data_IF_766995223237
#
_entry.id   IF_766995223237
#
_cell.length_a   1.000
_cell.length_b   1.000
_cell.length_c   1.000
_cell.angle_alpha   90.00
_cell.angle_beta   90.00
_cell.angle_gamma   90.00
#
_symmetry.space_group_name_H-M   'P 1'
#
loop_
_entity.id
_entity.type
_entity.pdbx_description
1 polymer ?
#
# COMPACT_ATOMS: atom_id res chain seq x y z
N UNK A 1 24.97 -6.45 11.87
CA UNK A 1 25.13 -6.90 10.08
C UNK A 1 25.02 -6.07 9.09
N UNK A 2 26.65 -5.86 8.35
CA UNK A 2 27.07 -4.88 7.28
C UNK A 2 26.01 -4.21 6.36
N UNK A 3 25.30 -5.60 5.59
CA UNK A 3 24.57 -5.82 4.91
C UNK A 3 22.76 -4.49 4.93
N UNK A 4 22.43 -5.24 6.32
CA UNK A 4 21.80 -3.94 6.20
C UNK A 4 21.91 -2.72 6.45
N UNK A 5 22.89 -2.56 6.83
CA UNK A 5 23.23 -1.05 7.44
C UNK A 5 23.82 -0.34 6.19
N UNK A 6 24.50 -0.90 5.03
CA UNK A 6 24.57 -0.54 3.71
C UNK A 6 23.06 -0.32 3.06
N UNK A 7 22.02 -1.27 2.96
CA UNK A 7 20.88 -1.28 2.09
C UNK A 7 19.76 -1.04 2.57
N UNK A 8 19.28 -0.85 3.63
CA UNK A 8 17.95 -0.42 4.01
C UNK A 8 18.11 0.57 3.68
N UNK A 9 18.56 2.18 4.38
CA UNK A 9 18.24 3.48 4.14
C UNK A 9 18.04 3.81 2.09
N UNK A 10 18.90 3.33 1.31
CA UNK A 10 18.24 3.56 -0.16
C UNK A 10 17.02 2.65 -0.47
N UNK A 11 16.84 1.31 0.38
CA UNK A 11 15.75 0.80 -0.10
C UNK A 11 14.48 1.45 0.75
N UNK A 12 14.56 2.37 1.98
CA UNK A 12 13.64 3.40 2.49
C UNK A 12 13.03 4.84 1.41
N UNK A 13 14.62 5.04 0.70
CA UNK A 13 14.08 6.03 0.03
C UNK A 13 13.74 5.98 -1.23
N UNK A 14 14.22 4.71 -2.16
CA UNK A 14 14.03 4.81 -3.48
C UNK A 14 13.53 3.56 -3.87
N UNK A 15 13.02 2.69 -2.50
CA UNK A 15 12.75 1.17 -2.76
C UNK A 15 13.88 0.50 -3.46
N UNK A 16 13.62 -0.90 -3.45
CA UNK A 16 14.92 -1.84 -3.38
C UNK A 16 14.12 -2.68 -4.75
N UNK A 17 14.70 -2.53 -6.25
CA UNK A 17 13.91 -3.64 -7.21
C UNK A 17 14.14 -5.55 -6.29
N UNK A 18 12.86 -5.95 -7.45
CA UNK A 18 13.07 -7.32 -6.80
C UNK A 18 14.26 -8.21 -7.48
N UNK A 19 14.90 -7.76 -8.78
CA UNK A 19 16.21 -8.36 -8.65
C UNK A 19 17.37 -8.47 -7.88
N UNK A 20 17.53 -7.05 -7.50
CA UNK A 20 18.33 -6.86 -6.43
C UNK A 20 18.36 -7.35 -5.03
N UNK A 21 16.86 -7.18 -4.69
CA UNK A 21 16.49 -8.38 -3.43
C UNK A 21 16.84 -9.40 -3.76
N UNK A 22 16.94 -10.04 -4.48
CA UNK A 22 16.96 -11.44 -4.69
C UNK A 22 18.61 -12.11 -4.65
N UNK A 23 19.03 -11.43 -5.39
CA UNK A 23 20.65 -11.14 -5.58
C UNK A 23 21.32 -10.74 -3.66
N UNK A 24 20.69 -10.04 -3.26
CA UNK A 24 21.35 -9.92 -1.64
C UNK A 24 20.82 -10.96 -0.91
N UNK A 25 19.88 -11.63 -0.56
CA UNK A 25 19.03 -12.37 -0.16
C UNK A 25 19.71 -14.02 -0.93
N UNK A 26 19.95 -13.65 -1.91
CA UNK A 26 21.13 -15.10 -2.24
C UNK A 26 22.75 -15.06 -1.81
N UNK A 27 23.27 -13.53 -1.48
CA UNK A 27 24.06 -13.44 -1.15
C UNK A 27 24.66 -13.64 0.23
N UNK A 28 23.78 -13.22 0.97
CA UNK A 28 23.65 -13.57 2.38
C UNK A 28 23.55 -14.93 2.38
N UNK A 29 22.62 -15.87 2.26
CA UNK A 29 22.69 -17.31 2.09
C UNK A 29 23.69 -17.86 1.82
N UNK A 30 24.35 -17.44 0.92
CA UNK A 30 25.76 -17.93 0.37
C UNK A 30 27.14 -17.49 1.16
N UNK A 31 26.98 -16.45 1.40
CA UNK A 31 28.24 -16.27 2.75
C UNK A 31 27.54 -17.30 3.76
N UNK A 32 26.11 -17.21 4.25
CA UNK A 32 26.19 -17.82 5.78
C UNK A 32 26.36 -19.38 5.46
N UNK A 33 26.66 -20.20 4.49
CA UNK A 33 26.77 -21.77 4.04
C UNK A 33 28.19 -21.71 3.78
N UNK A 34 29.12 -20.65 4.12
CA UNK A 34 30.23 -20.67 2.99
C UNK A 34 30.18 -21.37 1.53
N UNK A 35 29.66 -21.20 1.13
CA UNK A 35 29.87 -21.43 -0.36
C UNK A 35 28.57 -23.00 -0.41
N UNK A 36 28.42 -23.37 0.50
CA UNK A 36 27.62 -24.58 0.18
C UNK A 36 26.32 -24.49 -0.50
N UNK A 37 26.34 -25.80 -1.39
CA UNK A 37 24.64 -25.72 -1.89
C UNK A 37 24.04 -26.42 -1.28
N UNK A 38 24.44 -27.58 -0.82
CA UNK A 38 23.30 -28.63 0.04
C UNK A 38 23.49 -28.15 1.30
N UNK A 39 22.03 -27.78 1.77
CA UNK A 39 21.82 -26.91 2.97
C UNK A 39 20.32 -27.43 3.80
N UNK A 40 20.56 -28.41 4.71
CA UNK A 40 19.43 -29.00 5.26
C UNK A 40 18.59 -28.28 6.32
N UNK A 41 18.92 -26.97 6.59
CA UNK A 41 18.03 -26.03 6.94
C UNK A 41 17.71 -24.78 6.63
N UNK A 42 15.93 -25.13 6.87
CA UNK A 42 14.76 -23.82 5.52
C UNK A 42 15.63 -22.51 6.29
N UNK A 43 14.55 -21.43 5.42
CA UNK A 43 15.03 -20.04 5.73
C UNK A 43 14.42 -19.19 7.12
N UNK A 44 13.19 -19.86 7.22
CA UNK A 44 12.65 -19.63 8.38
C UNK A 44 12.95 -19.89 9.73
N UNK A 45 13.76 -21.57 10.07
CA UNK A 45 14.24 -21.47 11.39
C UNK A 45 16.43 -20.70 11.41
N UNK A 46 16.63 -20.10 10.12
CA UNK A 46 17.69 -19.33 10.29
C UNK A 46 17.02 -17.81 10.81
N UNK A 47 16.06 -17.18 10.29
CA UNK A 47 15.63 -16.01 10.36
C UNK A 47 14.51 -15.95 12.13
N UNK A 48 14.47 -17.22 12.03
CA UNK A 48 13.91 -17.27 13.84
C UNK A 48 15.03 -16.66 15.01
N UNK A 49 14.54 -16.01 15.90
CA UNK A 49 15.31 -15.77 16.96
C UNK A 49 16.10 -17.05 17.54
N UNK A 50 17.27 -16.42 18.58
CA UNK A 50 18.11 -17.35 19.09
C UNK A 50 17.42 -18.45 20.41
N UNK A 51 16.86 -17.61 21.05
CA UNK A 51 16.15 -18.39 21.93
C UNK A 51 15.47 -19.57 20.99
N UNK A 52 14.97 -18.74 20.02
CA UNK A 52 13.82 -21.06 19.18
C UNK A 52 14.51 -21.36 18.33
N UNK A 53 16.30 -21.90 18.91
CA UNK A 53 16.97 -22.52 18.32
C UNK A 53 17.52 -21.66 16.70
N UNK A 54 17.08 -20.56 16.41
CA UNK A 54 17.32 -19.98 15.17
C UNK A 54 18.83 -18.59 14.83
N UNK A 55 19.10 -18.15 14.27
CA UNK A 55 20.28 -17.52 13.97
C UNK A 55 20.10 -16.14 14.35
N UNK A 56 18.66 -15.65 14.42
CA UNK A 56 18.27 -13.74 13.96
C UNK A 56 18.58 -13.22 12.84
N UNK A 57 18.75 -13.88 11.45
CA UNK A 57 19.44 -13.29 10.61
C UNK A 57 18.69 -12.32 10.11
N UNK A 58 18.69 -11.77 9.08
CA UNK A 58 18.07 -10.46 8.56
C UNK A 58 17.56 -10.89 7.48
N UNK A 59 16.01 -11.19 7.67
CA UNK A 59 15.25 -11.42 6.41
C UNK A 59 14.88 -9.51 5.78
N UNK A 60 15.96 -9.97 4.67
CA UNK A 60 15.67 -8.84 3.67
C UNK A 60 13.96 -8.47 3.00
N UNK A 61 14.12 -9.39 2.67
CA UNK A 61 11.91 -9.48 2.06
C UNK A 61 11.17 -9.03 2.93
N UNK A 62 11.12 -9.77 4.16
CA UNK A 62 10.42 -8.91 5.39
C UNK A 62 11.01 -7.60 6.01
N UNK A 63 11.83 -6.88 5.92
CA UNK A 63 12.10 -5.60 6.27
C UNK A 63 12.06 -4.67 5.19
N UNK A 64 12.09 -5.21 3.29
CA UNK A 64 11.57 -4.46 2.70
C UNK A 64 10.27 -3.89 2.54
N UNK A 65 9.92 -5.33 3.01
CA UNK A 65 7.68 -4.96 3.04
C UNK A 65 7.80 -4.29 4.28
N UNK A 66 8.18 -4.43 5.60
CA UNK A 66 7.61 -3.26 6.59
C UNK A 66 8.24 -2.02 6.59
N UNK A 67 8.88 -1.34 5.37
CA UNK A 67 9.17 -0.29 4.47
C UNK A 67 7.90 0.23 3.82
N UNK A 68 7.27 -0.78 3.19
CA UNK A 68 6.20 -0.70 2.10
C UNK A 68 5.23 -0.51 2.87
N UNK A 69 5.01 -1.42 3.70
CA UNK A 69 3.90 -0.64 5.16
C UNK A 69 3.78 0.46 5.53
N UNK A 70 5.15 0.94 5.90
CA UNK A 70 5.45 2.28 6.69
C UNK A 70 5.07 3.49 5.79
N UNK A 71 5.66 3.01 4.56
CA UNK A 71 4.85 4.28 2.96
C UNK A 71 3.53 4.47 3.09
N UNK A 72 2.94 2.87 2.79
CA UNK A 72 1.46 3.00 3.05
C UNK A 72 0.98 3.83 4.29
N UNK A 73 1.23 3.38 5.30
CA UNK A 73 0.58 4.12 6.75
C UNK A 73 0.72 6.01 6.48
N UNK A 74 1.82 6.66 5.95
CA UNK A 74 2.22 7.85 5.34
C UNK A 74 1.45 8.51 4.44
N UNK A 75 0.78 7.03 3.20
CA UNK A 75 -0.13 7.61 2.18
C UNK A 75 -1.52 7.76 2.76
N UNK A 76 -1.46 7.03 3.95
CA UNK A 76 -3.03 6.72 4.86
C UNK A 76 -2.99 7.87 5.55
N UNK A 77 -1.78 8.79 6.13
CA UNK A 77 -2.33 9.95 7.06
C UNK A 77 -3.43 11.07 6.26
N UNK A 78 -3.92 11.24 7.07
CA UNK A 78 -5.15 12.28 6.43
C UNK A 78 -4.63 13.61 7.13
N UNK A 79 -5.06 14.56 6.60
CA UNK A 79 -5.05 15.77 7.46
C UNK A 79 -3.43 17.24 7.21
N UNK A 80 -3.30 17.73 8.29
CA UNK A 80 -2.08 18.52 8.45
C UNK A 80 -0.74 17.98 8.01
N UNK A 81 -0.36 16.36 8.64
CA UNK A 81 0.44 16.08 8.15
C UNK A 81 0.87 15.44 7.21
N UNK A 82 -0.59 15.10 6.10
CA UNK A 82 -0.12 14.30 5.12
C UNK A 82 0.63 14.48 4.08
N UNK A 83 1.80 13.56 3.81
CA UNK A 83 2.98 13.78 2.61
C UNK A 83 2.18 14.60 1.48
N UNK A 84 3.13 15.64 0.91
CA UNK A 84 3.09 15.76 -0.57
C UNK A 84 2.92 14.79 -1.60
N UNK A 85 3.83 13.61 -1.56
CA UNK A 85 3.91 12.67 -2.83
C UNK A 85 2.01 11.92 -2.77
N UNK A 86 1.70 11.66 -1.22
CA UNK A 86 0.43 11.61 -1.35
C UNK A 86 -0.59 11.52 -2.37
N UNK A 87 -0.33 13.31 -1.98
CA UNK A 87 -1.98 14.01 -3.02
C UNK A 87 -1.08 13.30 -4.74
N UNK A 88 -0.09 13.42 -4.87
CA UNK A 88 0.50 12.88 -6.60
C UNK A 88 0.01 11.84 -6.78
N UNK A 89 0.31 10.63 -5.83
CA UNK A 89 0.24 9.09 -5.42
C UNK A 89 -1.45 9.25 -6.00
N UNK A 90 -2.50 9.92 -4.99
CA UNK A 90 -4.02 9.91 -5.33
C UNK A 90 -4.60 10.02 -6.84
N UNK A 91 -3.88 11.16 -7.26
CA UNK A 91 -3.50 11.28 -8.68
C UNK A 91 -3.55 10.61 -9.96
N UNK A 92 -2.21 9.77 -9.54
CA UNK A 92 -1.88 8.15 -10.39
C UNK A 92 -2.49 7.19 -10.01
N UNK A 93 -2.99 6.76 -9.10
CA UNK A 93 -3.66 5.98 -8.74
C UNK A 93 -5.33 6.27 -9.08
N UNK A 94 -6.14 7.53 -9.14
CA UNK A 94 -6.67 7.81 -9.91
C UNK A 94 -7.19 7.54 -11.09
N UNK A 95 -6.03 7.63 -12.14
CA UNK A 95 -5.89 7.83 -13.68
C UNK A 95 -5.85 6.01 -13.96
N UNK A 96 -5.27 5.77 -12.86
CA UNK A 96 -4.82 3.85 -13.29
C UNK A 96 -6.13 3.11 -12.73
N UNK A 97 -7.55 3.71 -12.56
CA UNK A 97 -8.68 2.41 -12.49
C UNK A 97 -8.59 1.60 -13.25
N UNK A 98 -9.16 0.89 -12.20
CA UNK A 98 -9.58 -1.00 -12.88
C UNK A 98 -10.92 -1.03 -13.18
N UNK A 99 -11.31 -1.93 -14.37
CA UNK A 99 -12.68 -2.03 -14.61
C UNK A 99 -13.69 -1.29 -14.67
N UNK A 100 -15.10 -1.05 -14.22
CA UNK A 100 -16.42 -0.06 -13.93
C UNK A 100 -15.39 1.54 -13.75
N UNK A 101 -14.56 1.49 -12.61
CA UNK A 101 -14.28 2.53 -12.03
C UNK A 101 -13.47 3.38 -13.26
N UNK A 102 -13.35 2.89 -14.38
CA UNK A 102 -12.48 3.83 -15.61
C UNK A 102 -13.89 4.51 -16.05
N UNK A 103 -14.96 4.19 -15.71
CA UNK A 103 -15.94 5.15 -16.42
C UNK A 103 -16.65 6.34 -15.19
N UNK A 104 -16.02 6.51 -14.31
CA UNK A 104 -16.42 6.89 -12.95
C UNK A 104 -15.43 8.62 -13.04
N UNK A 105 -16.09 9.52 -13.39
CA UNK A 105 -15.51 10.45 -13.20
C UNK A 105 -14.03 10.73 -12.60
N UNK A 106 -13.20 10.98 -12.68
CA UNK A 106 -11.70 11.00 -12.26
C UNK A 106 -11.55 11.93 -10.99
N UNK A 107 -12.29 12.96 -10.64
CA UNK A 107 -12.73 13.82 -9.40
C UNK A 107 -13.14 12.94 -8.41
N UNK A 108 -13.67 12.16 -8.80
CA UNK A 108 -14.83 11.02 -7.56
C UNK A 108 -13.91 9.70 -7.00
N UNK A 109 -12.68 9.65 -7.68
CA UNK A 109 -11.89 8.66 -7.17
C UNK A 109 -10.35 9.14 -6.31
N UNK A 110 -11.06 9.38 -5.11
CA UNK A 110 -9.79 10.19 -4.37
C UNK A 110 -8.90 8.72 -3.66
N UNK A 111 -9.58 7.87 -2.80
CA UNK A 111 -8.51 7.06 -2.38
C UNK A 111 -9.21 5.49 -2.39
N UNK A 112 -8.47 4.42 -3.13
CA UNK A 112 -8.63 3.23 -2.76
C UNK A 112 -9.05 2.67 -1.87
N UNK A 113 -8.20 2.93 -0.84
CA UNK A 113 -8.55 2.16 0.74
C UNK A 113 -9.93 3.44 1.35
N UNK A 114 -10.30 4.35 0.74
CA UNK A 114 -11.98 4.88 1.19
C UNK A 114 -12.83 4.68 0.29
N UNK A 115 -12.81 4.13 -0.79
CA UNK A 115 -13.78 3.83 -1.76
C UNK A 115 -13.59 2.18 -2.44
N UNK A 116 -14.37 2.08 -3.32
CA UNK A 116 -14.64 0.33 -3.10
C UNK A 116 -13.80 0.10 -4.65
N UNK A 117 -13.14 1.03 -5.25
CA UNK A 117 -12.05 0.93 -6.51
C UNK A 117 -10.97 0.78 -6.27
N UNK A 118 -10.32 -0.08 -7.37
CA UNK A 118 -8.85 -0.49 -7.07
C UNK A 118 -8.42 -0.10 -8.40
N UNK A 119 -6.89 0.27 -8.54
CA UNK A 119 -6.27 0.85 -9.60
C UNK A 119 -5.29 -0.54 -10.47
N UNK A 120 -4.86 -0.43 -11.57
CA UNK A 120 -4.19 -1.61 -12.08
C UNK A 120 -2.80 -1.77 -11.95
N UNK A 121 -2.90 -2.35 -11.09
CA UNK A 121 -1.24 -2.58 -10.53
C UNK A 121 0.16 -2.62 -11.80
N UNK A 122 -0.23 -3.78 -12.77
CA UNK A 122 0.49 -3.30 -14.03
C UNK A 122 1.17 -2.37 -14.35
N UNK A 123 0.20 -0.67 -14.19
CA UNK A 123 0.42 0.18 -15.08
C UNK A 123 0.88 1.28 -13.90
N UNK A 124 1.50 0.78 -12.60
CA UNK A 124 1.82 1.80 -11.73
C UNK A 124 3.46 1.53 -11.77
N UNK A 125 3.88 2.54 -10.80
CA UNK A 125 5.72 2.21 -10.92
C UNK A 125 5.87 0.68 -9.71
N UNK A 126 7.02 0.47 -9.69
CA UNK A 126 7.33 -1.07 -9.21
C UNK A 126 6.86 -0.52 -7.65
N UNK A 127 6.91 0.68 -7.23
CA UNK A 127 7.03 0.97 -5.88
C UNK A 127 6.28 1.01 -5.29
N UNK A 128 4.70 1.93 -5.57
CA UNK A 128 3.62 1.97 -5.71
C UNK A 128 2.93 0.53 -5.88
N UNK A 129 3.07 0.06 -6.70
CA UNK A 129 2.52 -1.26 -6.96
C UNK A 129 2.85 -2.45 -5.84
N UNK A 130 4.11 -2.61 -5.42
CA UNK A 130 4.85 -3.18 -4.23
C UNK A 130 4.21 -2.48 -2.90
N UNK A 131 3.36 -0.91 -2.96
CA UNK A 131 3.13 -0.71 -1.68
C UNK A 131 1.33 -1.21 -1.66
N UNK A 132 1.26 -1.55 -2.36
CA UNK A 132 -0.47 -1.84 -2.39
C UNK A 132 -0.23 -3.09 -2.37
N UNK A 133 0.21 -4.28 -3.06
CA UNK A 133 0.56 -5.54 -3.04
C UNK A 133 0.64 -6.07 -1.83
N UNK A 134 1.50 -5.35 -0.80
CA UNK A 134 2.21 -5.56 0.50
C UNK A 134 1.20 -5.16 1.41
N UNK A 135 0.17 -4.25 1.38
CA UNK A 135 -1.10 -3.87 1.52
C UNK A 135 -1.87 -5.03 1.61
N UNK A 136 -1.96 -5.33 0.70
CA UNK A 136 -3.27 -6.42 0.57
C UNK A 136 -2.42 -8.15 0.96
N UNK A 137 -1.47 -8.29 0.90
CA UNK A 137 -0.99 -9.39 1.58
C UNK A 137 -1.27 -9.91 2.92
N UNK A 138 -1.00 -7.99 3.60
CA UNK A 138 -1.26 -7.93 5.13
C UNK A 138 -2.77 -7.77 5.85
N UNK A 139 -3.37 -7.75 4.62
CA UNK A 139 -4.75 -6.97 4.70
C UNK A 139 -4.86 -5.83 5.12
N UNK A 140 -4.04 -4.55 5.57
CA UNK A 140 -4.05 -3.48 5.60
C UNK A 140 -5.16 -2.74 5.26
N UNK A 141 -6.37 -2.43 6.52
CA UNK A 141 -7.49 -1.36 6.46
C UNK A 141 -7.24 -0.41 7.03
N UNK A 142 -8.00 0.40 6.49
CA UNK A 142 -8.29 1.47 7.91
C UNK A 142 -9.46 1.03 8.92
N UNK A 143 -9.46 0.86 9.60
CA UNK A 143 -10.24 0.36 10.96
C UNK A 143 -9.73 1.52 12.59
N UNK A 144 -11.30 1.45 13.08
CA UNK A 144 -11.42 2.30 14.06
C UNK A 144 -12.59 1.69 14.90
N UNK A 145 -12.42 1.70 16.18
CA UNK A 145 -13.45 1.29 16.98
C UNK A 145 -14.29 2.93 17.15
N UNK A 146 -13.99 3.89 17.50
CA UNK A 146 -14.64 4.83 17.68
C UNK A 146 -14.50 6.25 16.93
N UNK A 147 -15.02 6.65 15.49
CA UNK A 147 -14.99 7.59 14.79
C UNK A 147 -15.21 8.72 15.56
N UNK A 148 -14.71 9.89 15.39
CA UNK A 148 -15.27 11.23 15.96
C UNK A 148 -16.08 11.78 15.15
N UNK A 149 -17.61 12.74 14.78
CA UNK A 149 -18.43 12.49 14.11
C UNK A 149 -17.81 13.90 12.88
N UNK A 150 -17.18 14.57 12.95
CA UNK A 150 -15.99 15.41 12.51
C UNK A 150 -15.45 14.81 11.31
N UNK A 151 -14.23 13.71 11.73
CA UNK A 151 -13.54 12.43 10.80
C UNK A 151 -14.72 11.93 10.00
N UNK A 152 -15.62 11.58 10.48
CA UNK A 152 -16.35 10.35 9.89
C UNK A 152 -17.23 11.64 8.82
N UNK A 153 -17.42 12.84 8.96
CA UNK A 153 -17.74 13.80 7.60
C UNK A 153 -16.36 14.11 6.71
N UNK A 154 -15.29 13.57 7.07
CA UNK A 154 -14.22 14.00 6.51
C UNK A 154 -14.49 12.73 4.86
N UNK A 155 -14.96 11.71 5.29
CA UNK A 155 -15.63 10.43 4.58
C UNK A 155 -15.83 10.64 2.98
N UNK A 156 -15.14 10.11 1.93
CA UNK A 156 -16.12 10.44 0.19
C UNK A 156 -17.34 10.25 0.59
N UNK A 157 -18.00 10.69 -0.01
CA UNK A 157 -19.62 10.67 0.19
C UNK A 157 -19.91 9.53 -1.33
N UNK A 158 -19.11 9.75 -2.37
CA UNK A 158 -18.98 8.89 -3.32
C UNK A 158 -18.68 7.62 -3.44
N UNK A 159 -18.98 6.13 -3.72
CA UNK A 159 -18.63 4.96 -3.53
C UNK A 159 -17.57 4.69 -2.41
N UNK A 160 -17.85 5.19 -1.36
CA UNK A 160 -17.45 5.05 -0.01
C UNK A 160 -17.70 3.45 0.34
N UNK A 161 -16.21 2.78 0.91
CA UNK A 161 -16.06 1.41 1.35
C UNK A 161 -17.38 1.11 1.80
N UNK A 162 -17.73 1.91 2.98
CA UNK A 162 -18.64 1.39 4.43
C UNK A 162 -20.16 1.86 3.76
N UNK A 163 -20.57 2.14 2.31
CA UNK A 163 -21.79 2.48 1.99
C UNK A 163 -22.56 0.95 1.44
N UNK A 164 -24.00 0.97 2.11
CA UNK A 164 -25.23 0.17 1.70
C UNK A 164 -25.28 0.58 0.26
N UNK A 165 -24.99 1.93 -0.48
CA UNK A 165 -26.11 2.74 -1.32
C UNK A 165 -25.09 2.01 -2.82
N UNK A 166 -26.56 1.42 -3.58
CA UNK A 166 -26.37 0.81 -4.84
C UNK A 166 -25.18 1.83 -6.02
N UNK A 167 -24.84 1.01 -6.46
CA UNK A 167 -23.84 1.90 -8.18
C UNK A 167 -25.10 2.80 -8.64
N UNK A 168 -26.14 2.18 -8.88
CA UNK A 168 -27.33 3.17 -9.50
C UNK A 168 -27.58 4.53 -8.91
N UNK A 169 -28.05 4.74 -7.47
CA UNK A 169 -28.24 5.94 -6.86
C UNK A 169 -26.50 6.98 -6.73
N UNK A 170 -25.38 6.26 -7.07
CA UNK A 170 -24.29 7.40 -7.28
C UNK A 170 -24.29 7.56 -8.56
N UNK A 171 -25.07 7.29 -9.36
CA UNK A 171 -25.26 7.36 -11.18
C UNK A 171 -26.23 8.15 -12.06
N UNK A 172 -27.51 8.10 -11.26
CA UNK A 172 -28.81 8.27 -12.13
C UNK A 172 -29.30 9.17 -11.19
N UNK A 173 -30.30 10.22 -12.33
CA UNK A 173 -30.57 11.20 -12.02
C UNK A 173 -30.12 12.90 -12.01
N UNK A 174 -31.06 13.43 -12.27
CA UNK A 174 -30.27 15.35 -12.77
C UNK A 174 -29.82 15.67 -11.33
N UNK A 175 -30.48 15.27 -10.09
CA UNK A 175 -30.17 15.82 -8.87
C UNK A 175 -28.59 15.35 -8.20
N UNK A 176 -28.55 13.99 -8.50
CA UNK A 176 -27.07 13.69 -8.34
C UNK A 176 -25.59 13.90 -9.57
N UNK A 177 -26.19 14.03 -10.28
CA UNK A 177 -25.35 15.31 -11.55
C UNK A 177 -25.49 16.76 -11.15
N UNK A 178 -26.21 17.17 -10.88
CA UNK A 178 -25.74 18.54 -10.20
C UNK A 178 -25.50 18.58 -8.76
N UNK A 179 -25.03 17.63 -8.20
CA UNK A 179 -24.90 17.68 -6.38
C UNK A 179 -22.58 17.54 -6.85
N UNK A 180 -23.02 16.30 -7.79
CA UNK A 180 -21.21 16.84 -7.84
C UNK A 180 -20.90 18.00 -9.52
N UNK A 181 -21.61 18.29 -9.99
CA UNK A 181 -21.10 19.33 -10.90
C UNK A 181 -21.18 20.88 -10.39
N UNK A 182 -22.24 21.07 -9.91
CA UNK A 182 -22.56 23.31 -9.77
C UNK A 182 -22.70 22.28 -8.14
N UNK A 183 -22.68 21.56 -7.40
CA UNK A 183 -22.35 21.89 -5.70
C UNK A 183 -21.45 21.28 -5.24
N UNK A 184 -20.43 20.65 -6.09
CA UNK A 184 -19.43 20.04 -5.82
C UNK A 184 -19.32 19.41 -4.47
N UNK A 185 -20.11 18.42 -4.18
CA UNK A 185 -20.49 17.73 -2.99
C UNK A 185 -19.63 16.52 -3.09
N UNK A 186 -18.42 16.13 -2.21
CA UNK A 186 -17.28 15.20 -2.19
C UNK A 186 -17.44 14.48 -1.01
N UNK A 187 -17.86 15.16 0.15
CA UNK A 187 -17.27 14.34 1.56
C UNK A 187 -18.85 14.42 2.13
N UNK A 188 -19.24 13.83 3.23
CA UNK A 188 -20.56 13.26 4.13
C UNK A 188 -21.11 14.53 4.90
#
# INVERSE_FOLDING_TARGET
MVVGGMTQYLAKVQGMPKDVEERIEKRIRRFLWAEKTNVTVNKETIYAPKDMGGRNLLDIVARNEAVSITWLKAYLTFGKDRPLWAYVTDEILSIKALGSAKHVEETLRTCPYLQTWRPKLSDLSEDLARMIKVGDKYHLEMESLAIARETQREMPIWYHNKSSAKKKLFNRGPEIKCLRRNHQVRLV
#
